data_IF_003882667168
#
_entry.id   IF_003882667168
#
_cell.length_a   1.000
_cell.length_b   1.000
_cell.length_c   1.000
_cell.angle_alpha   90.00
_cell.angle_beta   90.00
_cell.angle_gamma   90.00
#
_symmetry.space_group_name_H-M   'P 1'
#
loop_
_entity.id
_entity.type
_entity.pdbx_description
1 polymer ?
#
# COMPACT_ATOMS: atom_id res chain seq x y z
N UNK A 1 1.44 -1.77 -19.49
CA UNK A 1 1.38 -1.16 -18.62
C UNK A 1 2.29 -1.37 -17.71
N UNK A 2 2.30 -0.74 -16.63
CA UNK A 2 3.75 -0.64 -15.69
C UNK A 2 3.37 -1.59 -14.63
N UNK A 3 2.98 -2.50 -14.52
CA UNK A 3 2.28 -3.45 -13.62
C UNK A 3 2.18 -5.15 -14.40
N UNK A 4 2.34 -5.84 -13.54
CA UNK A 4 2.34 -7.21 -14.22
C UNK A 4 0.99 -7.66 -13.28
N UNK A 5 0.49 -8.83 -14.35
CA UNK A 5 -1.10 -10.15 -13.60
C UNK A 5 -0.71 -9.72 -11.99
N UNK A 6 0.46 -9.64 -11.00
CA UNK A 6 0.65 -9.43 -9.84
C UNK A 6 -0.09 -8.47 -8.61
N UNK A 7 0.25 -7.21 -9.41
CA UNK A 7 0.05 -5.63 -9.06
C UNK A 7 -1.39 -5.68 -9.74
N UNK A 8 -1.89 -5.62 -10.96
CA UNK A 8 -3.23 -5.70 -11.46
C UNK A 8 -4.23 -6.22 -11.11
N UNK A 9 -4.17 -7.82 -10.72
CA UNK A 9 -5.29 -8.79 -10.01
C UNK A 9 -5.68 -8.06 -8.97
N UNK A 10 -5.01 -7.01 -7.89
CA UNK A 10 -5.55 -6.59 -7.17
C UNK A 10 -6.34 -4.81 -6.76
N UNK A 11 -6.27 -4.70 -8.04
CA UNK A 11 -6.90 -3.05 -8.65
C UNK A 11 -8.41 -2.85 -8.41
N UNK A 12 -9.22 -3.76 -7.37
CA UNK A 12 -10.24 -3.56 -7.05
C UNK A 12 -10.50 -3.04 -5.65
N UNK A 13 -10.26 -1.76 -5.65
CA UNK A 13 -10.51 -1.16 -4.33
C UNK A 13 -11.65 -0.78 -3.59
N UNK A 14 -12.43 -0.04 -5.04
CA UNK A 14 -13.76 -0.16 -5.10
C UNK A 14 -14.69 -1.07 -4.22
N UNK A 15 -14.29 -2.81 -4.49
CA UNK A 15 -15.50 -3.77 -4.27
C UNK A 15 -13.92 -5.19 -3.52
N UNK A 16 -13.62 -4.42 -2.30
CA UNK A 16 -12.77 -5.43 -1.82
C UNK A 16 -13.05 -7.30 -1.92
N UNK A 17 -14.75 -6.96 -1.15
CA UNK A 17 -15.30 -8.25 -1.07
C UNK A 17 -16.27 -9.22 -1.67
N UNK A 18 -15.91 -8.05 -3.03
CA UNK A 18 -16.35 -8.63 -4.09
C UNK A 18 -15.29 -9.75 -5.11
N UNK A 19 -13.99 -8.94 -4.58
CA UNK A 19 -12.96 -9.19 -4.94
C UNK A 19 -12.32 -10.41 -4.25
N UNK A 20 -12.48 -10.74 -2.75
CA UNK A 20 -12.59 -12.06 -1.79
C UNK A 20 -13.39 -12.81 -2.26
N UNK A 21 -14.31 -12.91 -2.97
CA UNK A 21 -15.49 -13.68 -3.16
C UNK A 21 -14.63 -14.38 -4.61
N UNK A 22 -14.12 -13.67 -5.45
CA UNK A 22 -13.97 -14.38 -6.37
C UNK A 22 -12.23 -15.15 -6.09
N UNK A 23 -11.77 -14.73 -5.34
CA UNK A 23 -10.35 -15.56 -4.56
C UNK A 23 -10.96 -16.88 -3.58
N UNK A 24 -12.27 -17.23 -3.33
CA UNK A 24 -13.10 -18.37 -2.73
C UNK A 24 -12.84 -17.93 -1.07
N UNK A 25 -13.12 -16.57 -0.89
CA UNK A 25 -12.61 -15.83 0.82
C UNK A 25 -11.71 -14.90 0.98
N UNK A 26 -11.93 -13.90 1.65
CA UNK A 26 -11.03 -13.03 2.64
C UNK A 26 -9.76 -13.84 2.86
N UNK A 27 -9.67 -15.13 3.72
CA UNK A 27 -8.45 -15.88 4.19
C UNK A 27 -7.87 -16.33 2.59
N UNK A 28 -8.42 -16.54 1.80
CA UNK A 28 -8.08 -16.89 0.10
C UNK A 28 -7.15 -15.92 -0.38
N UNK A 29 -7.96 -14.76 -0.77
CA UNK A 29 -7.29 -13.54 -0.44
C UNK A 29 -6.14 -12.65 0.01
N UNK A 30 -6.16 -13.22 1.37
CA UNK A 30 -4.79 -12.45 1.94
C UNK A 30 -4.25 -13.88 1.73
N UNK A 31 -3.93 -14.94 1.65
CA UNK A 31 -3.15 -15.81 0.89
C UNK A 31 -2.49 -15.50 -0.22
N UNK A 32 -3.01 -14.89 -0.92
CA UNK A 32 -2.69 -14.23 -2.59
C UNK A 32 -1.69 -13.25 -2.71
N UNK A 33 -1.92 -12.60 -1.46
CA UNK A 33 -1.01 -11.21 -1.17
C UNK A 33 -0.26 -11.35 -0.04
N UNK A 34 0.30 -12.07 0.83
CA UNK A 34 1.27 -13.42 1.15
C UNK A 34 2.30 -13.90 0.09
N UNK A 35 1.79 -14.45 -0.79
CA UNK A 35 2.11 -15.16 -2.16
C UNK A 35 3.03 -13.57 -2.86
N UNK A 36 2.09 -12.68 -2.98
CA UNK A 36 2.68 -11.58 -3.93
C UNK A 36 4.17 -10.88 -3.06
N UNK A 37 4.36 -10.63 -1.55
CA UNK A 37 5.44 -10.12 -1.47
C UNK A 37 6.41 -11.29 -1.37
N UNK A 38 5.81 -13.09 -1.06
CA UNK A 38 6.81 -13.53 -1.19
C UNK A 38 7.42 -14.13 -2.04
N UNK A 39 6.64 -14.18 -3.35
CA UNK A 39 7.45 -13.93 -4.75
C UNK A 39 8.75 -13.30 -5.15
N UNK A 40 9.16 -13.85 -6.09
CA UNK A 40 10.84 -13.48 -6.43
C UNK A 40 10.25 -12.13 -7.03
N UNK A 41 11.12 -11.05 -7.13
CA UNK A 41 10.80 -9.69 -7.98
C UNK A 41 11.15 -10.16 -8.97
N UNK A 42 11.20 -10.90 -10.07
CA UNK A 42 11.37 -10.71 -11.30
C UNK A 42 10.54 -10.19 -12.14
N UNK A 43 10.36 -9.99 -13.24
CA UNK A 43 9.80 -9.54 -14.41
C UNK A 43 10.30 -9.36 -16.17
N UNK A 44 9.43 -9.34 -16.75
CA UNK A 44 9.27 -9.75 -18.54
C UNK A 44 9.16 -8.38 -18.78
N UNK A 45 9.91 -8.19 -20.11
CA UNK A 45 9.88 -7.28 -20.50
C UNK A 45 8.50 -7.11 -21.10
N UNK A 46 7.42 -8.00 -21.52
CA UNK A 46 6.03 -8.17 -21.90
C UNK A 46 6.04 -6.94 -23.59
N UNK A 47 5.23 -6.67 -23.33
CA UNK A 47 4.82 -5.92 -24.92
C UNK A 47 5.53 -4.82 -25.47
N UNK A 48 6.60 -3.70 -23.92
CA UNK A 48 7.50 -3.03 -24.07
C UNK A 48 8.97 -3.73 -25.05
N UNK A 49 8.68 -4.78 -25.05
CA UNK A 49 10.50 -5.42 -25.70
C UNK A 49 12.15 -4.64 -25.49
N UNK A 50 11.54 -3.70 -24.27
CA UNK A 50 12.47 -3.57 -23.41
C UNK A 50 12.53 -3.39 -22.15
N UNK A 51 13.60 -3.07 -21.39
CA UNK A 51 13.31 -2.84 -19.62
C UNK A 51 12.72 -1.62 -19.62
N UNK A 52 12.08 -1.22 -18.34
CA UNK A 52 11.50 -0.17 -18.35
C UNK A 52 11.67 0.17 -16.66
N UNK A 53 12.25 1.51 -16.31
CA UNK A 53 12.24 1.60 -14.88
C UNK A 53 12.10 0.86 -14.00
N UNK A 54 10.24 1.08 -13.69
CA UNK A 54 9.73 0.28 -13.06
C UNK A 54 9.66 -0.68 -12.66
N UNK A 55 9.72 -1.43 -13.64
CA UNK A 55 10.53 -3.18 -13.55
C UNK A 55 11.92 -3.38 -12.61
N UNK A 56 12.82 -2.48 -12.75
CA UNK A 56 13.85 -2.45 -12.40
C UNK A 56 14.17 -2.06 -10.93
N UNK A 57 13.70 -0.63 -10.79
CA UNK A 57 13.49 -0.40 -9.20
C UNK A 57 12.15 -1.37 -8.40
N UNK A 58 11.33 -2.19 -8.83
CA UNK A 58 10.75 -3.34 -8.16
C UNK A 58 11.50 -4.09 -7.92
N UNK A 59 12.51 -4.90 -8.58
CA UNK A 59 13.06 -5.88 -8.61
C UNK A 59 14.28 -5.33 -7.56
N UNK A 60 14.98 -3.86 -7.57
CA UNK A 60 15.79 -2.98 -6.77
C UNK A 60 15.14 -3.46 -5.47
N UNK A 61 13.71 -3.10 -4.95
CA UNK A 61 13.15 -2.56 -4.17
C UNK A 61 12.85 -3.92 -2.67
N UNK A 62 12.75 -5.21 -3.78
CA UNK A 62 12.87 -6.76 -3.07
C UNK A 62 12.08 -6.60 -2.20
N UNK A 63 10.71 -6.37 -2.72
CA UNK A 63 9.60 -6.32 -2.16
C UNK A 63 8.52 -7.52 -2.46
N UNK A 64 8.91 -8.94 -2.75
CA UNK A 64 8.61 -9.77 -4.31
C UNK A 64 8.14 -8.92 -5.57
N UNK A 65 7.19 -9.28 -5.82
CA UNK A 65 6.06 -8.73 -6.46
C UNK A 65 5.10 -7.59 -6.19
N UNK A 66 5.39 -6.88 -4.91
CA UNK A 66 5.00 -5.39 -4.61
C UNK A 66 5.86 -4.70 -4.96
N UNK A 67 4.97 -4.05 -6.44
CA UNK A 67 5.80 -2.91 -7.12
C UNK A 67 5.76 -1.50 -6.01
N UNK A 68 6.20 -1.37 -4.87
CA UNK A 68 6.35 -0.20 -4.31
C UNK A 68 6.97 1.05 -4.20
N UNK A 69 7.56 0.87 -5.76
CA UNK A 69 8.30 2.08 -6.48
C UNK A 69 7.24 2.54 -7.94
N UNK A 70 5.96 1.96 -7.44
CA UNK A 70 4.91 2.62 -8.53
C UNK A 70 3.30 2.68 -7.65
N UNK A 71 2.27 3.82 -8.30
CA UNK A 71 1.12 3.57 -7.80
C UNK A 71 0.22 1.93 -7.91
N UNK A 72 0.45 1.04 -8.74
CA UNK A 72 -0.25 0.28 -8.69
C UNK A 72 -0.19 -0.74 -7.43
N UNK A 73 0.68 -0.79 -6.67
CA UNK A 73 0.86 -1.25 -5.45
C UNK A 73 0.59 -0.84 -4.56
N UNK A 74 0.30 1.06 -4.04
CA UNK A 74 0.10 1.77 -3.10
C UNK A 74 -0.71 0.71 -2.27
N UNK A 75 -1.94 0.53 -2.97
CA UNK A 75 -3.24 -0.04 -1.60
C UNK A 75 -3.01 -1.76 -1.47
N UNK A 76 -1.98 -2.28 -2.26
CA UNK A 76 -2.43 -3.85 -1.76
C UNK A 76 -1.92 -4.25 -0.53
N UNK A 77 -0.40 -3.06 0.39
CA UNK A 77 -0.72 -4.10 1.83
C UNK A 77 -1.92 -3.10 2.84
N UNK A 78 -2.86 -2.60 2.37
CA UNK A 78 -4.08 -1.97 3.16
C UNK A 78 -4.90 -2.59 2.25
N UNK A 79 -5.16 -3.77 2.28
CA UNK A 79 -6.38 -4.70 1.60
C UNK A 79 -6.55 -5.41 3.03
N UNK A 80 -5.28 -5.96 3.75
CA UNK A 80 -5.76 -6.85 4.67
C UNK A 80 -6.39 -5.88 5.69
N UNK A 81 -6.38 -4.83 6.04
CA UNK A 81 -6.78 -3.95 6.97
C UNK A 81 -8.64 -3.98 6.45
N UNK A 82 -8.78 -3.37 5.00
CA UNK A 82 -9.86 -3.58 4.67
C UNK A 82 -10.62 -4.70 4.68
N UNK A 83 -9.81 -6.05 4.95
CA UNK A 83 -10.50 -7.31 5.20
C UNK A 83 -11.01 -7.21 6.51
N UNK A 84 -9.89 -6.03 7.70
CA UNK A 84 -10.37 -6.62 9.27
C UNK A 84 -8.74 -7.02 9.67
N UNK A 85 -8.10 -7.19 9.26
CA UNK A 85 -6.36 -7.25 9.78
C UNK A 85 -5.48 -6.24 9.89
N UNK A 86 -6.03 -5.54 10.31
CA UNK A 86 -5.06 -3.99 10.55
C UNK A 86 -3.55 -4.52 10.88
N UNK A 87 -3.00 -5.34 11.76
CA UNK A 87 -2.52 -5.91 12.16
C UNK A 87 -1.02 -5.95 10.91
N UNK A 88 -1.58 -7.35 10.03
CA UNK A 88 -0.96 -7.26 9.04
C UNK A 88 -0.55 -6.36 8.09
N UNK A 89 -1.42 -5.48 7.89
CA UNK A 89 -1.25 -3.89 7.33
C UNK A 89 -0.29 -2.77 7.51
N UNK A 90 -0.06 -3.30 9.23
CA UNK A 90 0.82 -2.75 10.17
C UNK A 90 2.19 -3.13 9.76
N UNK A 91 2.02 -3.98 10.03
CA UNK A 91 3.01 -4.89 9.65
C UNK A 91 4.49 -4.51 8.39
N UNK A 92 3.40 -4.81 7.28
CA UNK A 92 3.79 -4.76 5.58
C UNK A 92 4.20 -2.90 5.85
N UNK A 93 3.22 -2.18 5.74
CA UNK A 93 3.63 -0.77 6.29
C UNK A 93 4.48 -0.33 6.65
N UNK A 94 4.94 -0.55 7.69
CA UNK A 94 5.79 -0.27 8.56
C UNK A 94 7.12 -1.06 8.20
N UNK A 95 7.54 -1.97 7.44
CA UNK A 95 8.36 -2.72 6.58
C UNK A 95 8.75 -2.16 5.66
N UNK A 96 7.77 -1.43 4.80
CA UNK A 96 7.99 -0.80 3.52
C UNK A 96 8.51 0.38 3.80
N UNK A 97 7.59 0.99 4.82
CA UNK A 97 8.20 2.64 5.14
C UNK A 97 10.14 2.78 6.10
N UNK A 98 10.61 1.65 6.48
CA UNK A 98 11.96 1.18 7.12
C UNK A 98 13.05 1.00 6.05
N UNK A 99 12.09 0.20 5.15
CA UNK A 99 12.95 -0.30 4.28
C UNK A 99 13.42 -0.11 2.54
N UNK A 100 12.43 0.28 1.97
CA UNK A 100 11.83 1.37 0.81
C UNK A 100 12.12 2.44 1.06
N UNK A 101 12.21 3.07 1.90
CA UNK A 101 12.22 4.52 1.87
C UNK A 101 13.61 5.36 2.93
N UNK A 102 13.97 6.07 2.59
CA UNK A 102 15.68 6.63 3.19
C UNK A 102 15.72 8.31 2.82
N UNK A 103 16.46 8.48 3.82
CA UNK A 103 16.48 10.42 4.06
C UNK A 103 17.64 10.50 3.07
N UNK A 104 18.39 9.95 2.39
CA UNK A 104 19.12 9.88 0.96
C UNK A 104 18.38 10.61 -0.33
N UNK A 105 19.41 11.87 -1.11
CA UNK A 105 18.63 12.50 -2.08
C UNK A 105 17.94 11.12 -3.26
N UNK A 106 18.41 9.96 -2.94
CA UNK A 106 17.66 8.95 -4.14
C UNK A 106 16.68 8.19 -2.82
N UNK A 107 16.00 9.06 -1.97
CA UNK A 107 15.26 8.27 -1.06
C UNK A 107 13.86 7.96 -0.93
N UNK A 108 13.92 7.80 -2.41
CA UNK A 108 12.12 6.90 -2.66
C UNK A 108 12.64 5.92 -3.54
N UNK A 109 11.23 4.31 -3.67
CA UNK A 109 11.65 3.66 -4.17
C UNK A 109 11.87 3.50 -5.68
N UNK A 110 11.20 4.86 -6.00
CA UNK A 110 10.95 5.14 -7.86
C UNK A 110 10.67 6.14 -7.62
N UNK A 111 9.90 7.17 -9.29
CA UNK A 111 9.49 7.99 -9.19
C UNK A 111 8.68 8.80 -8.28
N UNK A 112 8.93 9.80 -8.21
CA UNK A 112 7.76 10.59 -7.13
C UNK A 112 6.48 11.24 -7.47
N UNK A 113 6.27 11.48 -8.69
CA UNK A 113 5.02 11.50 -9.16
C UNK A 113 4.11 12.40 -8.79
N UNK A 114 4.31 13.81 -8.50
CA UNK A 114 3.76 15.01 -8.28
C UNK A 114 3.11 14.84 -6.59
N UNK A 115 4.10 14.26 -5.74
CA UNK A 115 3.42 14.24 -4.38
C UNK A 115 3.01 12.96 -3.85
N UNK A 116 2.96 11.81 -5.18
CA UNK A 116 2.19 10.36 -4.36
C UNK A 116 2.98 9.48 -3.75
N UNK A 117 4.34 9.16 -3.82
CA UNK A 117 5.04 8.93 -3.68
C UNK A 117 5.10 9.18 -1.91
N UNK A 118 5.64 10.75 -1.93
CA UNK A 118 5.72 11.77 -0.59
C UNK A 118 4.51 11.36 0.48
N UNK A 119 3.44 11.26 -0.48
CA UNK A 119 2.44 11.36 0.40
C UNK A 119 2.06 9.53 0.94
N UNK A 120 2.36 8.46 0.14
CA UNK A 120 1.93 7.35 0.59
C UNK A 120 3.05 7.25 2.17
N UNK A 121 4.28 7.56 2.07
CA UNK A 121 4.71 7.72 3.08
C UNK A 121 4.46 7.79 4.44
N UNK A 122 3.89 9.32 4.08
CA UNK A 122 3.24 10.21 5.26
C UNK A 122 1.85 9.41 5.18
N UNK A 123 0.99 8.71 4.95
CA UNK A 123 0.04 8.55 5.09
C UNK A 123 0.42 6.75 5.95
N UNK A 124 1.14 6.08 5.62
CA UNK A 124 1.55 5.11 6.05
C UNK A 124 2.21 5.38 7.56
N UNK A 125 3.06 6.24 7.84
CA UNK A 125 3.46 7.20 8.96
C UNK A 125 2.61 7.35 10.05
N UNK A 126 1.71 7.87 9.76
CA UNK A 126 0.55 8.28 9.88
C UNK A 126 -1.24 7.37 10.80
N UNK A 127 -1.04 6.04 9.92
CA UNK A 127 -1.55 5.04 10.36
C UNK A 127 -2.30 4.58 9.98
N UNK A 128 -3.39 5.30 8.55
CA UNK A 128 -4.45 5.43 7.73
C UNK A 128 -3.97 5.42 6.45
N UNK A 129 -5.04 5.13 5.51
CA UNK A 129 -4.58 5.48 4.05
C UNK A 129 -5.62 5.41 3.50
N UNK A 130 -6.13 6.60 1.87
CA UNK A 130 -7.20 7.02 1.70
C UNK A 130 -7.45 5.39 0.46
N UNK A 131 -8.19 4.35 0.76
CA UNK A 131 -7.71 3.31 0.12
C UNK A 131 -8.47 3.36 -1.13
N UNK A 132 -10.11 3.56 -0.98
CA UNK A 132 -10.81 4.08 -2.15
C UNK A 132 -11.08 5.21 -2.85
N UNK A 133 -10.75 5.66 -3.74
CA UNK A 133 -10.88 7.02 -4.04
C UNK A 133 -12.17 7.13 -4.53
N UNK A 134 -12.90 8.47 -4.23
CA UNK A 134 -14.64 8.99 -3.81
C UNK A 134 -15.01 8.03 -2.68
N UNK A 135 -14.63 7.50 -1.51
CA UNK A 135 -14.93 7.31 -0.64
C UNK A 135 -14.69 7.78 0.85
N UNK A 136 -15.37 9.01 1.58
CA UNK A 136 -14.89 9.96 2.61
C UNK A 136 -14.83 8.87 4.07
N UNK A 137 -13.25 8.32 3.58
CA UNK A 137 -12.88 7.25 4.73
C UNK A 137 -11.56 7.14 4.20
N UNK A 138 -10.89 6.32 5.60
CA UNK A 138 -9.56 5.78 5.27
C UNK A 138 -9.72 4.38 5.73
N UNK A 139 -8.55 3.56 5.38
CA UNK A 139 -8.26 2.11 6.42
C UNK A 139 -7.33 2.15 6.67
N UNK A 140 -7.68 1.83 8.16
CA UNK A 140 -6.39 1.89 9.30
C UNK A 140 -5.96 0.83 9.26
N UNK A 141 -3.85 1.78 9.35
CA UNK A 141 -2.89 0.61 9.38
C UNK A 141 -2.35 1.15 11.45
N UNK A 142 -1.44 1.50 11.47
CA UNK A 142 -0.61 1.60 13.22
C UNK A 142 0.07 2.80 12.72
N UNK A 143 0.25 3.85 13.48
CA UNK A 143 0.90 5.12 13.55
C UNK A 143 2.12 4.78 14.11
N UNK A 144 3.23 5.27 13.24
CA UNK A 144 4.56 4.73 13.26
C UNK A 144 5.42 6.49 14.34
N UNK A 145 4.95 7.11 14.60
CA UNK A 145 5.03 8.58 15.54
C UNK A 145 4.96 8.64 16.64
N UNK A 146 5.06 9.22 17.52
CA UNK A 146 4.41 9.54 18.77
C UNK A 146 3.19 10.70 18.82
N UNK A 147 3.05 11.62 17.73
CA UNK A 147 2.57 12.56 18.28
C UNK A 147 2.16 13.13 16.51
N UNK A 148 1.21 13.25 15.98
CA UNK A 148 0.65 14.10 14.27
C UNK A 148 -0.18 15.21 15.06
N UNK A 149 -0.56 16.08 13.84
CA UNK A 149 -1.02 17.16 13.72
C UNK A 149 -1.86 17.50 12.47
N UNK A 150 -2.75 17.30 12.22
CA UNK A 150 -3.59 17.86 11.09
C UNK A 150 -4.36 18.97 11.21
N UNK A 151 -4.16 19.94 10.65
CA UNK A 151 -4.73 21.39 11.04
C UNK A 151 -5.06 21.90 12.11
N UNK A 152 -3.97 21.82 13.13
CA UNK A 152 -3.43 21.99 14.38
C UNK A 152 -4.64 21.23 15.67
N UNK A 153 -5.24 20.18 14.98
CA UNK A 153 -5.42 19.36 15.84
C UNK A 153 -4.95 17.78 15.83
N UNK A 154 -4.65 17.01 17.17
CA UNK A 154 -3.76 15.76 17.48
C UNK A 154 -4.91 14.85 16.99
N UNK A 155 -3.91 14.19 16.05
CA UNK A 155 -4.63 12.79 15.24
C UNK A 155 -3.82 11.86 15.28
N UNK A 156 -5.09 10.50 15.84
CA UNK A 156 -4.40 9.52 16.51
C UNK A 156 -5.47 8.39 15.56
N UNK A 157 -4.52 7.45 14.74
CA UNK A 157 -5.32 6.18 14.17
C UNK A 157 -5.60 5.39 15.09
N UNK A 158 -4.97 4.80 16.08
CA UNK A 158 -4.80 4.17 16.98
C UNK A 158 -5.46 4.10 18.04
N UNK A 159 -6.36 5.68 18.59
CA UNK A 159 -7.73 5.20 18.93
C UNK A 159 -8.94 5.61 18.47
N UNK A 160 -8.98 4.78 17.23
CA UNK A 160 -10.30 4.55 16.39
C UNK A 160 -10.80 2.75 17.03
N UNK A 161 -12.02 2.43 16.63
CA UNK A 161 -12.14 1.23 17.14
C UNK A 161 -12.21 0.49 15.39
N UNK A 162 -12.14 -0.49 15.14
CA UNK A 162 -11.97 -1.31 14.21
C UNK A 162 -11.38 -0.88 12.85
N UNK A 163 -11.37 -1.21 11.57
CA UNK A 163 -10.72 -0.74 10.36
C UNK A 163 -10.75 0.12 9.72
N UNK A 164 -11.77 0.95 9.75
CA UNK A 164 -12.06 1.91 8.63
C UNK A 164 -12.38 3.64 9.35
N UNK A 165 -11.86 4.56 9.32
CA UNK A 165 -11.83 5.79 10.16
C UNK A 165 -12.37 6.57 9.28
N UNK A 166 -13.69 7.26 9.45
CA UNK A 166 -14.44 8.47 8.84
C UNK A 166 -13.23 9.39 8.42
N UNK A 167 -13.84 10.41 7.41
CA UNK A 167 -13.03 11.42 7.14
C UNK A 167 -13.30 12.38 8.11
N UNK A 168 -14.76 12.55 8.29
CA UNK A 168 -14.56 13.56 9.06
C UNK A 168 -14.08 13.44 10.62
N UNK A 169 -13.72 12.60 11.05
CA UNK A 169 -12.93 11.98 12.25
C UNK A 169 -12.28 12.69 12.64
N UNK A 170 -11.34 13.00 11.32
CA UNK A 170 -9.87 13.66 11.11
C UNK A 170 -9.97 15.10 10.64
N UNK A 171 -10.75 15.59 9.91
CA UNK A 171 -11.18 16.95 10.44
C UNK A 171 -11.93 17.96 9.91
#
# INVERSE_FOLDING_TARGET
TEGSAWQNSFAVPHDIEGLAELYGGREQLMRKIDELFAEKPHYEVGGYGREIHEMTEMAAADFGQCAISNQPSFHIPYIYSALGEVDRTAYWVEKLCKEAFSYADDGFPGDEDNGTMALWYVFGVLGFYPFCPGKPEFVKGRKQVKRAFLCGREIDADSFDGNIIPYSALV
#
